data_IF_875857810708
#
_entry.id   IF_875857810708
#
_cell.length_a   1.000
_cell.length_b   1.000
_cell.length_c   1.000
_cell.angle_alpha   90.00
_cell.angle_beta   90.00
_cell.angle_gamma   90.00
#
_symmetry.space_group_name_H-M   'P 1'
#
loop_
_entity.id
_entity.type
_entity.pdbx_description
1 polymer ?
#
# COMPACT_ATOMS: atom_id res chain seq x y z
N UNK A 1 -19.41 4.96 -12.06
CA UNK A 1 -20.18 4.07 -13.07
C UNK A 1 -20.94 5.03 -13.87
N UNK A 2 -20.53 5.20 -15.33
CA UNK A 2 -20.25 5.82 -16.72
C UNK A 2 -21.32 7.43 -16.27
N UNK A 3 -20.99 8.39 -16.57
CA UNK A 3 -21.44 9.71 -16.28
C UNK A 3 -22.66 9.92 -17.32
N UNK A 4 -23.59 10.36 -17.74
CA UNK A 4 -24.65 10.74 -18.29
C UNK A 4 -24.66 10.86 -19.83
N UNK A 5 -22.88 10.92 -20.47
CA UNK A 5 -22.44 11.46 -21.48
C UNK A 5 -21.35 10.45 -22.06
N UNK A 6 -21.16 9.53 -21.16
CA UNK A 6 -20.38 8.27 -21.77
C UNK A 6 -20.77 7.10 -22.36
N UNK A 7 -20.64 6.91 -24.11
CA UNK A 7 -21.08 6.20 -24.63
C UNK A 7 -20.05 4.46 -24.65
N UNK A 8 -20.69 3.71 -24.76
CA UNK A 8 -19.83 2.57 -24.27
C UNK A 8 -20.56 1.64 -25.71
N UNK A 9 -19.41 0.95 -26.74
CA UNK A 9 -18.93 0.54 -28.19
C UNK A 9 -18.52 -0.56 -28.05
N UNK A 10 -18.71 -1.64 -28.64
CA UNK A 10 -18.25 -2.95 -28.26
C UNK A 10 -18.86 -3.79 -28.35
N UNK A 11 -18.41 -5.66 -28.16
CA UNK A 11 -19.05 -6.72 -27.30
C UNK A 11 -18.41 -7.21 -26.69
N UNK A 12 -19.27 -7.66 -25.55
CA UNK A 12 -18.14 -9.05 -24.55
C UNK A 12 -18.64 -10.04 -24.78
N UNK A 13 -17.93 -10.90 -25.22
CA UNK A 13 -18.67 -12.13 -24.98
C UNK A 13 -18.13 -12.97 -23.76
N UNK A 14 -19.28 -14.09 -23.23
CA UNK A 14 -18.53 -14.70 -21.78
C UNK A 14 -19.37 -16.43 -22.11
N UNK A 15 -18.82 -17.52 -22.22
CA UNK A 15 -19.10 -19.12 -22.19
C UNK A 15 -19.79 -18.53 -23.24
N UNK A 16 -18.86 -18.03 -24.85
CA UNK A 16 -19.50 -18.17 -26.08
C UNK A 16 -20.94 -17.65 -26.63
N UNK A 17 -20.96 -16.64 -25.71
CA UNK A 17 -22.89 -15.64 -25.46
C UNK A 17 -22.48 -14.56 -25.74
N UNK A 18 -22.80 -13.26 -25.92
CA UNK A 18 -22.89 -11.92 -26.03
C UNK A 18 -23.83 -11.30 -24.89
N UNK A 19 -22.82 -11.08 -24.09
CA UNK A 19 -23.81 -10.47 -22.32
C UNK A 19 -24.03 -8.89 -22.55
N UNK A 20 -24.54 -8.72 -22.19
CA UNK A 20 -25.01 -6.96 -22.44
C UNK A 20 -25.29 -6.80 -20.78
N UNK A 21 -25.49 -5.82 -20.21
CA UNK A 21 -25.57 -4.75 -19.08
C UNK A 21 -26.47 -5.61 -18.32
N UNK A 22 -28.20 -5.79 -19.08
CA UNK A 22 -29.11 -5.92 -18.86
C UNK A 22 -28.98 -7.24 -18.39
N UNK A 23 -28.63 -8.49 -19.08
CA UNK A 23 -28.24 -9.92 -18.96
C UNK A 23 -27.64 -9.75 -17.49
N UNK A 24 -26.42 -9.00 -17.67
CA UNK A 24 -25.55 -9.23 -16.07
C UNK A 24 -26.31 -8.98 -14.90
N UNK A 25 -27.03 -8.05 -15.08
CA UNK A 25 -27.92 -7.77 -14.08
C UNK A 25 -29.49 -8.54 -13.72
N UNK A 26 -29.72 -9.42 -14.82
CA UNK A 26 -30.94 -10.15 -14.45
C UNK A 26 -29.92 -11.59 -13.81
N UNK A 27 -29.01 -12.36 -14.26
CA UNK A 27 -28.46 -12.69 -13.93
C UNK A 27 -27.94 -12.93 -12.55
N UNK A 28 -27.11 -11.72 -12.08
CA UNK A 28 -27.23 -11.36 -10.73
C UNK A 28 -28.25 -11.39 -9.75
N UNK A 29 -29.58 -11.18 -9.96
CA UNK A 29 -30.60 -11.19 -9.04
C UNK A 29 -31.16 -12.60 -8.74
N UNK A 30 -30.44 -13.25 -9.99
CA UNK A 30 -31.01 -14.82 -9.43
C UNK A 30 -29.82 -15.80 -9.08
N UNK A 31 -28.53 -14.83 -8.90
CA UNK A 31 -27.47 -15.47 -7.92
C UNK A 31 -26.83 -16.44 -8.95
N UNK A 32 -26.82 -16.51 -10.15
CA UNK A 32 -26.49 -17.62 -10.92
C UNK A 32 -25.02 -16.86 -12.37
N UNK A 33 -24.66 -15.35 -11.79
CA UNK A 33 -24.05 -14.73 -12.73
C UNK A 33 -22.61 -15.53 -11.94
N UNK A 34 -21.94 -16.43 -13.33
CA UNK A 34 -20.48 -17.36 -12.78
C UNK A 34 -19.44 -15.88 -12.98
N UNK A 35 -19.33 -14.87 -11.94
CA UNK A 35 -18.80 -13.66 -12.37
C UNK A 35 -18.38 -12.86 -10.88
N UNK A 36 -17.47 -12.96 -10.24
CA UNK A 36 -17.16 -12.59 -8.63
C UNK A 36 -15.69 -11.50 -9.27
N UNK A 37 -16.28 -10.18 -8.14
CA UNK A 37 -14.93 -9.41 -8.25
C UNK A 37 -14.76 -8.94 -6.66
N UNK A 38 -13.15 -8.55 -6.27
CA UNK A 38 -12.46 -8.78 -5.30
C UNK A 38 -12.11 -7.12 -5.38
N UNK A 39 -12.85 -6.33 -4.49
CA UNK A 39 -12.49 -4.93 -4.46
C UNK A 39 -11.19 -4.28 -3.83
N UNK A 40 -10.43 -3.36 -4.56
CA UNK A 40 -9.02 -2.80 -3.64
C UNK A 40 -9.29 -2.61 -2.40
N UNK A 41 -10.18 -1.87 -1.89
CA UNK A 41 -10.50 -2.11 -0.57
C UNK A 41 -11.47 -3.07 0.36
N UNK A 42 -10.37 -3.95 0.32
CA UNK A 42 -11.28 -5.24 1.68
C UNK A 42 -12.09 -4.44 2.55
N UNK A 43 -11.33 -3.66 3.57
CA UNK A 43 -12.60 -2.90 4.46
C UNK A 43 -13.79 -2.45 4.11
N UNK A 44 -13.37 -1.21 3.01
CA UNK A 44 -14.31 -0.91 2.44
C UNK A 44 -15.54 -1.65 1.91
N UNK A 45 -15.02 -2.85 0.99
CA UNK A 45 -16.08 -3.42 0.16
C UNK A 45 -16.86 -4.45 1.56
N UNK A 46 -16.95 -4.70 2.77
CA UNK A 46 -17.43 -5.36 3.98
C UNK A 46 -18.51 -4.56 4.39
N UNK A 47 -19.77 -5.17 4.76
CA UNK A 47 -20.20 -4.10 5.95
C UNK A 47 -19.68 -4.28 7.13
N UNK A 48 -19.68 -3.14 7.54
CA UNK A 48 -18.40 -2.87 8.51
C UNK A 48 -19.25 -3.38 9.69
N UNK A 49 -21.11 -2.95 9.85
CA UNK A 49 -21.74 -3.73 11.20
C UNK A 49 -22.39 -5.17 11.22
N UNK A 50 -21.63 -5.93 10.02
CA UNK A 50 -22.40 -7.28 10.17
C UNK A 50 -21.19 -8.32 10.33
N UNK A 51 -21.09 -8.97 10.96
CA UNK A 51 -20.15 -9.83 11.28
C UNK A 51 -19.35 -10.47 9.95
N UNK A 52 -18.26 -11.29 9.89
CA UNK A 52 -17.48 -12.14 8.37
C UNK A 52 -18.53 -13.02 7.79
N UNK A 53 -19.01 -13.83 9.08
CA UNK A 53 -19.47 -15.40 8.85
C UNK A 53 -20.72 -14.86 8.34
N UNK A 54 -21.72 -13.85 9.21
CA UNK A 54 -23.34 -13.56 8.38
C UNK A 54 -23.10 -13.01 7.05
N UNK A 55 -22.00 -11.94 6.50
CA UNK A 55 -22.35 -11.39 5.29
C UNK A 55 -21.66 -12.84 4.15
N UNK A 56 -20.80 -13.93 4.50
CA UNK A 56 -20.82 -15.04 3.57
C UNK A 56 -21.63 -15.52 3.70
N UNK A 57 -22.34 -16.19 4.72
CA UNK A 57 -23.56 -16.73 4.85
C UNK A 57 -25.23 -16.17 3.58
N UNK A 58 -25.14 -14.88 3.81
CA UNK A 58 -25.95 -14.45 3.57
C UNK A 58 -25.93 -14.55 1.55
N UNK A 59 -24.92 -15.04 1.10
CA UNK A 59 -25.16 -15.51 -0.29
C UNK A 59 -25.35 -16.76 -0.27
N UNK A 60 -25.40 -18.06 0.54
CA UNK A 60 -26.07 -19.08 0.66
C UNK A 60 -27.40 -19.44 0.96
N UNK A 61 -27.64 -18.21 1.69
CA UNK A 61 -28.94 -18.07 1.79
C UNK A 61 -29.51 -17.33 0.69
N UNK A 62 -29.38 -16.81 -0.18
CA UNK A 62 -29.92 -16.06 -1.45
C UNK A 62 -29.64 -16.75 -2.74
N UNK A 63 -28.18 -17.42 -2.71
CA UNK A 63 -28.15 -18.74 -3.79
C UNK A 63 -28.76 -19.76 -4.03
N UNK A 64 -28.79 -19.97 -2.62
CA UNK A 64 -28.97 -21.97 -2.36
C UNK A 64 -30.27 -21.81 -2.11
N UNK A 65 -30.37 -20.87 -0.83
CA UNK A 65 -32.12 -21.38 -0.08
C UNK A 65 -31.44 -22.26 1.15
N UNK A 66 -30.24 -21.95 1.36
CA UNK A 66 -29.48 -22.77 2.63
C UNK A 66 -30.24 -22.11 3.89
N UNK A 67 -30.67 -22.95 4.82
CA UNK A 67 -30.98 -22.68 6.53
C UNK A 67 -29.73 -21.72 7.13
N UNK A 68 -30.29 -21.08 8.02
CA UNK A 68 -28.91 -20.21 8.37
C UNK A 68 -28.18 -20.00 8.80
N UNK A 69 -27.88 -21.74 9.70
CA UNK A 69 -27.17 -22.57 10.39
C UNK A 69 -26.33 -23.13 9.27
N UNK A 70 -26.63 -23.87 7.93
CA UNK A 70 -25.86 -24.30 7.05
C UNK A 70 -25.55 -23.55 6.10
N UNK A 71 -25.90 -22.53 6.19
CA UNK A 71 -24.88 -21.38 5.74
C UNK A 71 -24.16 -20.34 6.15
N UNK A 72 -24.25 -20.57 7.62
CA UNK A 72 -22.94 -20.49 8.65
C UNK A 72 -22.07 -21.26 8.38
N UNK A 73 -22.45 -22.68 8.27
CA UNK A 73 -21.27 -23.59 8.17
C UNK A 73 -19.98 -23.43 7.13
N UNK A 74 -20.90 -23.33 6.37
CA UNK A 74 -20.36 -23.26 4.84
C UNK A 74 -19.58 -22.10 4.69
N UNK A 75 -19.81 -20.49 5.63
CA UNK A 75 -19.34 -19.63 5.74
C UNK A 75 -17.92 -20.06 6.59
N UNK A 76 -17.87 -20.67 7.74
CA UNK A 76 -16.97 -21.00 8.08
C UNK A 76 -15.81 -22.22 7.25
N UNK A 77 -16.36 -23.43 6.77
CA UNK A 77 -15.54 -23.73 6.04
C UNK A 77 -14.80 -22.61 4.63
N UNK A 78 -15.57 -22.12 4.00
CA UNK A 78 -14.78 -21.42 3.25
C UNK A 78 -13.76 -20.31 3.89
N UNK A 79 -13.85 -19.67 4.37
CA UNK A 79 -12.97 -18.86 5.75
C UNK A 79 -11.63 -20.03 5.78
N UNK A 80 -12.31 -20.89 6.39
CA UNK A 80 -10.60 -22.26 6.47
C UNK A 80 -9.86 -22.04 4.92
N UNK A 81 -10.78 -22.55 3.92
CA UNK A 81 -10.10 -22.71 2.81
C UNK A 81 -9.42 -21.49 2.24
N UNK A 82 -9.52 -20.38 2.76
CA UNK A 82 -9.03 -19.10 2.77
C UNK A 82 -7.69 -18.74 3.32
N UNK A 83 -7.24 -19.69 4.37
CA UNK A 83 -6.49 -19.78 5.32
C UNK A 83 -6.53 -18.88 6.79
N UNK A 84 -7.91 -18.75 6.82
CA UNK A 84 -8.10 -17.94 7.94
C UNK A 84 -7.56 -18.99 9.27
N UNK A 85 -6.99 -18.64 10.57
CA UNK A 85 -7.15 -19.40 11.34
C UNK A 85 -8.04 -19.37 12.23
N UNK A 86 -8.67 -20.73 12.78
CA UNK A 86 -10.07 -20.38 14.01
C UNK A 86 -11.31 -19.93 13.16
N UNK A 87 -11.90 -20.21 12.43
CA UNK A 87 -12.47 -19.87 11.42
C UNK A 87 -13.46 -19.34 11.97
N UNK A 88 -14.51 -20.36 12.85
CA UNK A 88 -15.51 -20.48 13.47
C UNK A 88 -15.79 -19.53 14.67
N UNK A 89 -14.78 -18.73 15.33
CA UNK A 89 -14.09 -17.44 16.21
C UNK A 89 -14.60 -16.02 14.82
N UNK A 90 -13.71 -16.30 13.86
CA UNK A 90 -13.20 -15.21 12.79
C UNK A 90 -14.37 -14.88 12.19
N UNK A 91 -15.47 -15.79 11.60
CA UNK A 91 -17.12 -15.32 11.44
C UNK A 91 -17.82 -14.59 12.26
N UNK A 92 -17.24 -14.89 13.75
CA UNK A 92 -18.12 -13.86 14.37
C UNK A 92 -17.59 -12.62 14.94
N UNK A 93 -16.28 -12.10 14.09
CA UNK A 93 -15.91 -11.20 14.29
C UNK A 93 -16.32 -10.14 13.56
N UNK A 94 -16.20 -8.31 13.37
CA UNK A 94 -16.52 -7.68 12.63
C UNK A 94 -15.16 -6.87 11.81
N UNK A 95 -15.36 -6.81 10.78
CA UNK A 95 -13.95 -6.06 9.45
C UNK A 95 -13.08 -5.34 10.61
N UNK A 96 -13.44 -4.24 11.87
CA UNK A 96 -13.03 -3.61 12.26
C UNK A 96 -11.88 -4.45 13.36
N UNK A 97 -12.73 -5.37 13.36
CA UNK A 97 -11.59 -6.32 14.64
C UNK A 97 -10.64 -7.50 13.99
N UNK A 98 -10.39 -7.80 12.68
CA UNK A 98 -9.23 -8.12 11.46
C UNK A 98 -8.09 -7.26 11.14
N UNK A 99 -7.10 -8.06 10.94
CA UNK A 99 -6.51 -7.57 9.88
C UNK A 99 -6.47 -7.14 8.52
N UNK A 100 -6.08 -6.19 8.26
CA UNK A 100 -6.17 -6.02 6.59
C UNK A 100 -5.45 -7.15 5.50
N UNK A 101 -5.14 -7.88 5.70
CA UNK A 101 -4.91 -9.06 5.30
C UNK A 101 -6.03 -10.61 5.55
N UNK A 102 -6.87 -10.67 6.65
CA UNK A 102 -7.43 -11.11 7.05
C UNK A 102 -9.28 -10.63 6.42
N UNK A 103 -9.03 -9.36 6.49
CA UNK A 103 -10.04 -8.63 5.35
C UNK A 103 -10.01 -9.18 3.99
N UNK A 104 -8.75 -9.00 3.67
CA UNK A 104 -9.21 -9.35 2.21
C UNK A 104 -9.55 -10.71 1.91
N UNK A 105 -8.76 -11.93 2.85
CA UNK A 105 -9.04 -13.32 2.70
C UNK A 105 -10.06 -13.38 2.48
N UNK A 106 -11.47 -12.65 4.02
CA UNK A 106 -12.91 -12.58 4.19
C UNK A 106 -13.09 -11.81 2.32
N UNK A 107 -12.73 -10.85 1.93
CA UNK A 107 -13.57 -10.83 0.64
C UNK A 107 -13.67 -11.55 0.12
N UNK A 108 -12.04 -12.57 -0.37
CA UNK A 108 -11.96 -13.66 -1.17
C UNK A 108 -12.79 -14.97 -1.26
N UNK A 109 -12.87 -15.21 0.27
CA UNK A 109 -14.33 -16.12 0.60
C UNK A 109 -15.71 -15.48 0.37
N UNK A 110 -15.50 -14.46 0.26
CA UNK A 110 -17.20 -13.94 -0.21
C UNK A 110 -17.28 -13.99 -1.45
N UNK A 111 -16.20 -13.50 -2.06
CA UNK A 111 -15.93 -13.91 -3.98
C UNK A 111 -16.74 -15.40 -4.29
N UNK A 112 -15.67 -16.08 -3.73
CA UNK A 112 -15.59 -17.23 -3.74
C UNK A 112 -17.39 -18.42 -3.72
N UNK A 113 -17.77 -18.07 -2.22
CA UNK A 113 -19.23 -17.92 -1.76
C UNK A 113 -20.37 -17.90 -3.14
N UNK A 114 -20.18 -17.10 -3.99
CA UNK A 114 -20.77 -16.93 -5.26
C UNK A 114 -20.53 -18.45 -6.38
N UNK A 115 -19.56 -19.16 -6.12
CA UNK A 115 -19.02 -20.29 -7.43
C UNK A 115 -18.69 -19.61 -8.03
N UNK A 116 -18.01 -18.54 -8.86
CA UNK A 116 -17.48 -17.51 -10.15
C UNK A 116 -16.87 -18.68 -10.64
N UNK A 117 -16.86 -18.56 -12.62
CA UNK A 117 -16.06 -19.29 -12.89
C UNK A 117 -15.06 -18.10 -13.47
N UNK A 118 -15.49 -16.77 -13.78
CA UNK A 118 -14.30 -15.44 -13.47
C UNK A 118 -14.56 -14.97 -12.18
N UNK A 119 -13.28 -14.55 -12.13
CA UNK A 119 -12.91 -13.91 -10.53
C UNK A 119 -12.23 -12.59 -10.93
N UNK A 120 -12.68 -11.13 -11.02
CA UNK A 120 -12.28 -9.85 -10.93
C UNK A 120 -11.19 -9.75 -10.13
N UNK A 121 -9.88 -9.47 -10.21
CA UNK A 121 -9.12 -8.78 -8.57
C UNK A 121 -8.47 -7.40 -9.08
N UNK A 122 -9.05 -6.57 -8.63
CA UNK A 122 -9.16 -4.95 -8.97
C UNK A 122 -7.96 -4.77 -7.44
N UNK A 123 -6.60 -4.62 -7.38
CA UNK A 123 -5.41 -4.54 -6.96
C UNK A 123 -5.64 -5.67 -5.35
N UNK A 124 -5.84 -6.67 -5.37
CA UNK A 124 -6.09 -7.09 -4.31
C UNK A 124 -4.80 -7.42 -3.33
N UNK A 125 -4.08 -6.77 -3.49
CA UNK A 125 -2.46 -6.68 -2.89
C UNK A 125 -2.42 -5.13 -2.18
N UNK A 126 -2.69 -4.57 -2.57
CA UNK A 126 -2.87 -3.12 -2.41
C UNK A 126 -2.95 -3.05 -0.69
N UNK A 127 -2.31 -2.03 -0.23
CA UNK A 127 -1.80 -1.90 1.39
C UNK A 127 -1.39 -2.89 2.46
N UNK A 128 -1.28 -3.99 1.57
CA UNK A 128 -0.85 -5.55 2.24
C UNK A 128 0.86 -5.38 2.60
N UNK A 129 0.81 -6.11 3.31
CA UNK A 129 2.70 -6.16 3.38
C UNK A 129 2.94 -7.37 2.39
N UNK A 130 4.09 -7.68 2.09
CA UNK A 130 5.02 -8.49 0.80
C UNK A 130 4.44 -9.70 1.35
N UNK A 131 5.16 -10.26 2.69
CA UNK A 131 4.54 -11.55 3.31
C UNK A 131 3.38 -11.81 2.80
N UNK A 132 2.26 -11.00 2.91
CA UNK A 132 0.75 -11.38 2.96
C UNK A 132 0.72 -11.56 1.28
N UNK A 133 1.01 -10.13 0.96
CA UNK A 133 0.23 -10.39 -0.77
C UNK A 133 1.13 -11.29 -1.20
N UNK A 134 2.12 -11.92 -1.32
CA UNK A 134 2.73 -12.93 -1.53
C UNK A 134 2.06 -14.56 -1.05
N UNK A 135 1.36 -14.29 -0.04
CA UNK A 135 0.24 -15.45 1.10
C UNK A 135 -1.35 -15.13 -0.16
N UNK A 136 -1.56 -14.28 -0.34
CA UNK A 136 -2.84 -13.71 -1.09
C UNK A 136 -2.71 -14.71 -2.74
N UNK A 137 -1.57 -14.10 -3.24
CA UNK A 137 -1.35 -14.48 -4.68
C UNK A 137 -1.12 -16.12 -4.63
N UNK A 138 -0.42 -16.50 -3.73
CA UNK A 138 -0.13 -18.02 -3.55
C UNK A 138 -1.88 -18.59 -3.65
N UNK A 139 -2.53 -18.01 -2.62
CA UNK A 139 -4.48 -18.51 -2.23
C UNK A 139 -5.13 -18.21 -3.66
N UNK A 140 -4.68 -17.53 -4.51
CA UNK A 140 -5.39 -17.20 -5.73
C UNK A 140 -4.94 -18.34 -6.57
N UNK A 141 -3.56 -18.80 -7.12
CA UNK A 141 -3.21 -19.43 -7.77
C UNK A 141 -3.62 -21.03 -7.56
N UNK A 142 -3.53 -21.55 -6.13
CA UNK A 142 -4.41 -22.58 -5.55
C UNK A 142 -5.87 -22.71 -6.19
N UNK A 143 -7.00 -21.72 -6.27
CA UNK A 143 -7.91 -21.48 -6.29
C UNK A 143 -7.87 -21.85 -8.15
N UNK A 144 -6.81 -20.83 -8.60
CA UNK A 144 -7.31 -20.74 -10.43
C UNK A 144 -6.71 -22.75 -10.49
N UNK A 145 -5.50 -23.11 -10.44
CA UNK A 145 -5.39 -24.61 -10.36
C UNK A 145 -6.34 -25.76 -9.70
N UNK A 146 -6.39 -25.88 -8.66
CA UNK A 146 -7.72 -26.64 -7.85
C UNK A 146 -9.16 -26.23 -8.76
N UNK A 147 -10.25 -25.19 -9.03
CA UNK A 147 -11.10 -25.27 -9.38
C UNK A 147 -11.24 -24.45 -10.55
N UNK A 148 -10.08 -23.99 -11.67
CA UNK A 148 -10.52 -24.17 -12.94
C UNK A 148 -11.27 -22.92 -12.60
N UNK A 149 -10.62 -21.73 -12.18
CA UNK A 149 -10.91 -20.38 -11.94
C UNK A 149 -10.50 -19.96 -12.97
N UNK A 150 -10.85 -18.74 -13.58
CA UNK A 150 -9.99 -17.76 -14.49
C UNK A 150 -9.53 -16.83 -13.54
N UNK A 151 -8.78 -15.82 -13.52
CA UNK A 151 -8.93 -14.63 -13.14
C UNK A 151 -8.21 -13.21 -13.87
N UNK A 152 -8.64 -12.40 -13.49
CA UNK A 152 -8.63 -11.05 -14.66
C UNK A 152 -7.52 -10.22 -13.22
N UNK A 153 -6.07 -10.37 -12.24
CA UNK A 153 -5.53 -9.30 -11.63
C UNK A 153 -5.34 -8.09 -12.20
N UNK A 154 -5.99 -7.04 -11.97
CA UNK A 154 -5.43 -6.04 -12.20
C UNK A 154 -4.52 -4.98 -11.50
N UNK A 155 -3.46 -4.90 -11.35
CA UNK A 155 -2.28 -3.96 -10.44
C UNK A 155 -1.53 -3.33 -11.36
N UNK A 156 -0.87 -2.14 -9.94
CA UNK A 156 0.07 -1.36 -11.18
C UNK A 156 1.57 -1.61 -10.76
N UNK A 157 1.76 -2.84 -10.30
CA UNK A 157 2.84 -3.42 -9.94
C UNK A 157 3.15 -4.59 -10.68
N UNK A 158 3.82 -3.98 -11.54
CA UNK A 158 4.27 -4.85 -12.80
C UNK A 158 5.36 -6.26 -12.10
N UNK A 159 6.56 -5.93 -11.55
CA UNK A 159 7.00 -7.43 -10.66
C UNK A 159 5.84 -8.67 -9.85
N UNK A 160 4.73 -8.08 -9.63
CA UNK A 160 4.04 -8.77 -8.69
C UNK A 160 3.25 -9.69 -10.23
N UNK A 161 2.36 -8.84 -11.08
CA UNK A 161 1.40 -9.14 -12.39
C UNK A 161 2.48 -9.78 -13.29
N UNK A 162 3.91 -9.65 -13.66
CA UNK A 162 4.75 -10.53 -14.28
C UNK A 162 5.26 -12.00 -13.73
N UNK A 163 5.36 -11.79 -12.31
CA UNK A 163 5.70 -13.17 -11.49
C UNK A 163 4.25 -14.43 -11.31
N UNK A 164 3.24 -13.57 -11.32
CA UNK A 164 1.61 -13.99 -11.03
C UNK A 164 1.03 -14.65 -12.12
N UNK A 165 0.46 -13.82 -13.15
CA UNK A 165 0.18 -14.20 -14.15
C UNK A 165 0.70 -14.82 -15.07
N UNK A 166 -0.13 -15.55 -16.39
CA UNK A 166 0.44 -16.17 -17.30
C UNK A 166 1.04 -15.64 -18.48
N UNK A 167 0.02 -13.93 -18.40
CA UNK A 167 0.26 -13.41 -19.72
C UNK A 167 -0.41 -12.13 -19.06
N UNK A 168 -0.01 -10.71 -19.31
CA UNK A 168 0.31 -9.23 -19.25
C UNK A 168 -0.69 -8.71 -20.33
N UNK A 169 -1.15 -7.52 -20.54
CA UNK A 169 -1.63 -6.87 -20.91
C UNK A 169 -1.34 -5.43 -20.10
N UNK A 170 -0.57 -4.16 -20.81
CA UNK A 170 -0.51 -3.32 -20.47
C UNK A 170 -1.59 -1.68 -21.05
N UNK A 171 -1.87 -1.32 -20.35
CA UNK A 171 -2.68 -0.39 -21.03
C UNK A 171 -2.04 1.03 -20.55
N UNK A 172 -2.36 1.83 -21.08
CA UNK A 172 -1.68 3.62 -21.62
C UNK A 172 -3.16 4.06 -22.30
N UNK A 173 -3.66 5.22 -21.72
CA UNK A 173 -4.41 6.44 -21.83
C UNK A 173 -6.04 5.65 -22.33
N UNK A 174 -5.66 4.60 -22.06
CA UNK A 174 -7.05 3.72 -21.94
C UNK A 174 -7.48 3.06 -23.45
N UNK A 175 -5.93 2.61 -23.88
CA UNK A 175 -5.87 1.67 -24.73
C UNK A 175 -4.90 0.35 -24.10
N UNK A 176 -5.01 -0.94 -24.44
CA UNK A 176 -3.99 -2.05 -24.60
C UNK A 176 -3.18 -1.81 -25.51
N UNK A 177 -1.61 -1.05 -25.07
CA UNK A 177 -0.65 -0.86 -26.09
C UNK A 177 0.17 -1.96 -26.49
N UNK A 178 0.50 -2.78 -25.52
CA UNK A 178 0.82 -3.97 -25.38
C UNK A 178 0.29 -5.14 -24.62
N UNK A 179 1.01 -6.54 -25.19
CA UNK A 179 -0.03 -7.98 -24.76
C UNK A 179 1.01 -8.92 -24.62
N UNK A 180 1.10 -9.61 -23.96
CA UNK A 180 2.31 -10.63 -24.32
C UNK A 180 2.21 -11.82 -22.73
N UNK A 181 2.92 -12.52 -22.98
CA UNK A 181 3.57 -13.57 -21.72
C UNK A 181 4.21 -13.10 -20.79
N UNK A 182 3.91 -13.16 -19.87
CA UNK A 182 4.80 -12.94 -18.32
C UNK A 182 6.19 -12.60 -18.49
N UNK A 183 6.75 -13.76 -19.11
CA UNK A 183 8.29 -14.21 -19.69
C UNK A 183 8.54 -13.31 -20.71
N UNK A 184 7.63 -12.91 -22.35
CA UNK A 184 8.15 -12.71 -23.18
C UNK A 184 7.94 -10.94 -23.04
N UNK A 185 7.16 -10.16 -22.15
CA UNK A 185 6.79 -8.77 -21.94
C UNK A 185 7.75 -8.64 -21.25
N UNK A 186 8.34 -9.47 -20.32
CA UNK A 186 10.07 -8.84 -19.13
C UNK A 186 11.22 -9.13 -20.24
N UNK A 187 11.23 -9.91 -20.66
CA UNK A 187 12.66 -9.96 -21.45
C UNK A 187 12.76 -9.19 -22.57
N UNK A 188 11.43 -8.66 -23.46
CA UNK A 188 11.49 -8.09 -24.67
C UNK A 188 10.63 -6.74 -25.07
N UNK A 189 10.33 -6.01 -23.51
CA UNK A 189 8.99 -5.03 -23.72
C UNK A 189 9.52 -4.26 -25.63
N UNK A 190 8.13 -4.45 -26.22
CA UNK A 190 8.29 -4.03 -27.48
C UNK A 190 7.57 -2.44 -27.18
N UNK A 191 6.69 -1.91 -26.28
CA UNK A 191 6.45 -0.35 -26.12
C UNK A 191 7.13 0.56 -25.24
N UNK A 192 7.56 1.92 -25.75
CA UNK A 192 7.90 2.33 -24.97
C UNK A 192 7.95 2.77 -23.45
N UNK A 193 6.28 2.71 -23.42
CA UNK A 193 5.62 2.92 -21.69
C UNK A 193 5.94 1.91 -20.88
N UNK A 194 5.66 0.27 -22.02
CA UNK A 194 6.54 -1.30 -20.96
C UNK A 194 8.17 -1.18 -20.70
N UNK A 195 8.69 -0.18 -21.19
CA UNK A 195 9.99 -0.76 -21.20
C UNK A 195 10.29 0.52 -20.01
N UNK A 196 9.87 1.39 -19.74
CA UNK A 196 9.75 2.52 -19.11
C UNK A 196 9.43 2.35 -17.42
N UNK A 197 8.53 1.24 -17.82
CA UNK A 197 7.96 0.81 -16.67
C UNK A 197 8.49 -0.24 -15.77
N UNK A 198 9.03 -0.84 -16.48
CA UNK A 198 9.79 -2.04 -15.97
C UNK A 198 11.42 -1.13 -15.64
N UNK A 199 11.71 -0.11 -16.51
CA UNK A 199 12.79 0.59 -16.05
C UNK A 199 12.77 1.17 -14.45
N UNK A 200 11.88 1.63 -14.18
CA UNK A 200 11.76 1.71 -13.32
C UNK A 200 11.48 0.98 -12.38
N UNK A 201 11.36 -0.39 -12.16
CA UNK A 201 11.42 -1.11 -11.03
C UNK A 201 12.21 -1.26 -10.22
N UNK A 202 13.04 -1.31 -8.68
CA UNK A 202 13.96 -1.41 -8.38
C UNK A 202 14.66 -2.59 -8.64
N UNK A 203 16.05 -3.24 -8.78
CA UNK A 203 16.46 -3.80 -9.36
C UNK A 203 16.71 -4.52 -10.44
N UNK A 204 16.02 -3.66 -11.34
CA UNK A 204 16.15 -4.07 -12.49
C UNK A 204 17.06 -3.08 -13.82
N UNK A 205 17.80 -2.68 -12.65
CA UNK A 205 19.22 -1.41 -12.75
C UNK A 205 20.15 -1.62 -11.46
N UNK A 206 21.43 -1.27 -11.59
CA UNK A 206 22.36 -1.00 -10.29
C UNK A 206 20.94 0.05 -9.90
N UNK A 207 21.34 0.04 -8.46
CA UNK A 207 20.20 1.43 -7.48
C UNK A 207 20.91 2.80 -7.90
N UNK A 208 20.46 3.89 -7.95
CA UNK A 208 20.70 5.20 -7.85
C UNK A 208 20.89 5.24 -9.39
N UNK A 209 20.11 4.64 -10.58
CA UNK A 209 20.23 5.34 -11.85
C UNK A 209 19.71 6.63 -11.89
N UNK A 210 19.82 7.93 -12.66
CA UNK A 210 18.72 8.55 -13.21
C UNK A 210 17.60 8.06 -13.41
N UNK A 211 16.37 8.40 -13.25
CA UNK A 211 14.89 7.72 -13.69
C UNK A 211 14.33 9.22 -14.90
N UNK A 212 14.45 8.48 -15.83
CA UNK A 212 14.13 9.51 -16.70
C UNK A 212 12.95 9.80 -16.80
N UNK A 213 12.30 10.89 -16.17
CA UNK A 213 10.96 11.26 -16.59
C UNK A 213 10.55 10.28 -17.76
N UNK A 214 9.21 9.66 -17.59
CA UNK A 214 8.74 8.96 -18.79
C UNK A 214 8.30 10.01 -19.56
N UNK A 215 8.49 10.01 -21.13
CA UNK A 215 8.09 11.45 -21.51
C UNK A 215 6.18 11.06 -21.80
N UNK A 216 5.78 12.09 -21.93
CA UNK A 216 4.37 12.41 -21.80
C UNK A 216 4.02 12.33 -22.93
N UNK A 217 4.51 12.17 -23.92
CA UNK A 217 4.32 11.64 -25.77
C UNK A 217 4.94 10.49 -26.60
N UNK A 218 4.32 8.78 -26.00
CA UNK A 218 4.66 8.09 -26.23
C UNK A 218 4.46 7.21 -27.16
N UNK A 219 3.70 7.77 -28.33
CA UNK A 219 2.99 7.27 -29.31
C UNK A 219 3.58 6.66 -30.73
N UNK A 220 5.03 6.31 -30.50
CA UNK A 220 6.10 5.96 -31.33
C UNK A 220 6.48 4.63 -30.89
N UNK A 221 6.52 3.80 -31.99
CA UNK A 221 7.44 2.47 -31.80
C UNK A 221 8.47 2.72 -31.18
N UNK A 222 9.09 2.18 -30.57
CA UNK A 222 10.37 1.76 -30.08
C UNK A 222 11.54 1.57 -31.59
N UNK A 223 11.70 2.88 -31.97
CA UNK A 223 12.80 2.41 -33.46
C UNK A 223 13.80 2.13 -32.21
N UNK A 224 14.66 1.01 -33.09
CA UNK A 224 16.16 0.97 -32.87
C UNK A 224 17.11 1.68 -32.83
N UNK A 225 17.98 1.52 -32.01
CA UNK A 225 18.82 2.38 -31.56
C UNK A 225 18.51 3.89 -30.70
N UNK A 226 18.48 3.25 -29.57
CA UNK A 226 19.20 4.62 -28.80
C UNK A 226 19.96 3.70 -27.48
N UNK A 227 21.42 3.57 -27.84
CA UNK A 227 22.74 3.63 -27.18
C UNK A 227 22.56 3.92 -25.97
N UNK A 228 22.29 2.80 -24.89
CA UNK A 228 22.36 3.38 -23.54
C UNK A 228 23.57 4.36 -23.26
N UNK A 229 22.66 5.59 -22.79
CA UNK A 229 23.61 6.42 -21.49
C UNK A 229 24.35 5.88 -20.94
N UNK A 230 25.54 5.34 -20.59
CA UNK A 230 25.87 4.54 -19.24
C UNK A 230 25.52 5.53 -18.18
N UNK A 231 24.80 4.58 -17.56
CA UNK A 231 24.39 5.29 -16.04
C UNK A 231 25.76 5.54 -15.02
N UNK A 232 25.86 7.40 -15.46
CA UNK A 232 26.15 7.65 -14.24
C UNK A 232 26.71 6.88 -12.68
N UNK A 233 27.22 6.24 -11.86
CA UNK A 233 26.73 5.88 -10.72
C UNK A 233 26.50 6.90 -9.68
N UNK A 234 25.08 7.03 -8.84
CA UNK A 234 25.52 8.36 -8.11
C UNK A 234 26.56 7.70 -6.71
N UNK A 235 27.77 8.09 -6.49
CA UNK A 235 28.50 8.49 -6.21
C UNK A 235 28.45 6.50 -5.08
N UNK A 236 30.16 6.33 -4.89
CA UNK A 236 30.43 4.96 -3.84
C UNK A 236 29.83 5.67 -2.55
N UNK A 237 29.08 4.41 -1.75
CA UNK A 237 28.98 4.79 -0.31
C UNK A 237 30.28 5.18 0.43
N UNK A 238 29.90 6.28 0.96
CA UNK A 238 31.47 7.28 1.83
C UNK A 238 31.30 6.24 3.12
N UNK A 239 32.65 6.34 3.26
CA UNK A 239 33.25 5.40 4.45
C UNK A 239 32.38 5.04 5.79
N UNK A 240 32.05 3.50 6.49
CA UNK A 240 31.47 3.27 7.44
C UNK A 240 32.07 3.79 8.53
N UNK A 241 33.07 4.67 8.82
CA UNK A 241 33.59 5.04 10.02
C UNK A 241 32.94 6.09 10.94
N UNK A 242 31.54 6.63 10.36
CA UNK A 242 31.04 7.93 11.17
C UNK A 242 30.58 7.33 12.29
N UNK A 243 30.40 7.87 12.94
CA UNK A 243 29.64 7.72 14.63
C UNK A 243 28.02 7.78 14.36
N UNK A 244 27.63 6.26 15.61
CA UNK A 244 26.35 6.17 15.17
C UNK A 244 25.02 7.69 15.23
N UNK A 245 24.72 7.75 14.84
CA UNK A 245 23.27 9.10 14.41
C UNK A 245 22.41 8.69 15.08
N UNK A 246 22.29 7.55 15.11
CA UNK A 246 21.06 6.97 16.35
C UNK A 246 21.27 5.53 16.77
N UNK A 247 21.43 5.45 17.95
CA UNK A 247 21.50 4.45 19.05
C UNK A 247 20.67 4.20 19.79
N UNK A 248 19.81 2.52 19.77
CA UNK A 248 19.20 2.27 20.16
C UNK A 248 19.48 1.09 21.34
N UNK A 249 19.37 1.08 22.26
CA UNK A 249 19.80 0.44 23.17
C UNK A 249 18.95 -0.70 24.05
N UNK A 250 18.46 -1.77 23.94
CA UNK A 250 17.54 -2.59 24.41
C UNK A 250 15.98 -1.85 25.14
N UNK A 251 15.48 -1.25 23.90
CA UNK A 251 14.20 -0.35 23.98
C UNK A 251 12.86 -1.25 24.06
N UNK A 252 12.05 -1.19 25.05
CA UNK A 252 11.15 -2.09 25.28
C UNK A 252 9.75 -0.90 25.20
N UNK A 253 8.54 -1.59 24.66
CA UNK A 253 7.29 -1.15 24.99
C UNK A 253 6.03 -1.86 24.58
N UNK A 254 5.55 -2.37 25.57
CA UNK A 254 4.10 -3.21 25.66
C UNK A 254 3.13 -2.37 25.71
N UNK A 255 1.98 -2.94 24.97
CA UNK A 255 0.83 -2.24 25.09
C UNK A 255 -0.10 -3.19 26.14
N UNK A 256 -0.95 -2.94 26.97
CA UNK A 256 -1.32 -3.88 28.36
C UNK A 256 -2.97 -2.91 28.12
N UNK A 257 -3.91 -4.18 27.46
CA UNK A 257 -4.98 -4.46 27.12
C UNK A 257 -6.01 -4.89 28.62
N UNK A 258 -6.63 -4.25 29.58
CA UNK A 258 -7.50 -4.79 30.27
C UNK A 258 -8.98 -5.55 29.61
N UNK A 259 -9.57 -6.07 30.24
CA UNK A 259 -10.73 -6.93 29.95
C UNK A 259 -11.89 -6.31 30.78
N UNK A 260 -12.94 -5.88 30.60
CA UNK A 260 -13.81 -5.13 31.57
C UNK A 260 -14.42 -6.34 32.45
N UNK A 261 -14.41 -7.79 32.10
CA UNK A 261 -14.92 -8.95 32.42
C UNK A 261 -13.90 -10.00 32.81
N UNK A 262 -12.57 -9.77 32.38
CA UNK A 262 -11.73 -10.42 33.25
C UNK A 262 -10.45 -10.29 33.57
N UNK A 263 -10.45 -11.05 34.49
CA UNK A 263 -8.82 -10.92 35.83
C UNK A 263 -7.61 -11.06 34.65
N UNK A 264 -7.62 -11.35 33.58
CA UNK A 264 -6.37 -11.73 32.56
C UNK A 264 -5.69 -10.73 32.09
N UNK A 265 -5.07 -9.90 31.69
CA UNK A 265 -4.14 -9.14 31.26
C UNK A 265 -3.55 -9.32 30.14
N UNK A 266 -4.03 -9.13 28.49
CA UNK A 266 -2.86 -9.76 27.57
C UNK A 266 -2.03 -8.54 27.38
N UNK A 267 -0.97 -8.58 27.36
CA UNK A 267 0.26 -7.73 27.50
C UNK A 267 0.99 -8.11 25.51
N UNK A 268 0.65 -7.22 24.71
CA UNK A 268 1.53 -7.38 23.76
C UNK A 268 2.44 -6.79 23.74
N UNK A 269 3.25 -7.57 23.14
CA UNK A 269 4.82 -7.34 23.26
C UNK A 269 5.64 -6.47 21.82
N UNK A 270 5.23 -5.11 21.82
CA UNK A 270 5.65 -4.46 20.08
C UNK A 270 6.79 -4.41 20.41
N UNK A 271 7.48 -3.93 20.76
CA UNK A 271 8.97 -3.91 20.61
C UNK A 271 9.62 -4.25 22.42
N UNK A 272 10.52 -5.37 21.95
CA UNK A 272 11.26 -5.96 23.07
C UNK A 272 12.52 -6.42 22.94
N UNK A 273 13.21 -5.53 23.73
CA UNK A 273 14.79 -5.48 24.09
C UNK A 273 15.31 -4.81 22.31
N UNK A 274 15.28 -4.23 21.76
CA UNK A 274 15.60 -4.21 20.16
C UNK A 274 16.58 -2.91 20.64
N UNK A 275 18.21 -3.40 20.27
CA UNK A 275 19.13 -2.83 19.95
C UNK A 275 19.69 -2.77 18.53
N UNK A 276 20.01 -1.40 18.25
CA UNK A 276 20.71 -1.49 17.02
C UNK A 276 21.36 0.16 17.14
N UNK A 277 22.24 -0.17 15.92
CA UNK A 277 23.01 1.82 15.99
C UNK A 277 22.36 1.94 13.85
N UNK A 278 23.10 3.37 13.67
CA UNK A 278 22.71 3.51 12.65
C UNK A 278 23.84 4.89 12.56
N UNK A 279 24.82 4.55 11.70
CA UNK A 279 26.03 5.82 11.65
C UNK A 279 25.31 6.60 10.81
N UNK A 280 26.10 7.70 11.26
CA UNK A 280 25.65 9.21 9.87
C UNK A 280 26.39 8.96 9.04
N UNK A 281 25.78 9.55 7.94
CA UNK A 281 25.51 9.17 6.44
C UNK A 281 25.37 7.96 6.11
N UNK A 282 24.28 6.84 6.37
CA UNK A 282 24.17 5.75 6.23
C UNK A 282 22.87 5.82 6.02
N UNK A 283 22.30 4.84 5.70
CA UNK A 283 20.79 4.17 5.04
C UNK A 283 20.54 2.69 6.34
N UNK A 284 19.38 2.64 6.93
CA UNK A 284 18.98 2.11 7.64
C UNK A 284 17.64 1.10 7.35
N UNK A 285 17.30 0.13 6.73
CA UNK A 285 15.84 -0.59 6.28
C UNK A 285 15.61 -0.70 7.74
N UNK A 286 14.13 -0.67 7.73
CA UNK A 286 13.45 -1.90 8.66
C UNK A 286 12.16 -2.76 8.02
N UNK A 287 12.73 -3.50 8.17
CA UNK A 287 11.80 -4.94 7.50
C UNK A 287 10.43 -5.93 8.31
N UNK A 288 9.24 -6.03 8.51
CA UNK A 288 8.84 -7.13 9.11
C UNK A 288 7.25 -7.22 8.54
N UNK A 289 6.67 -8.29 8.94
CA UNK A 289 5.14 -8.47 8.67
C UNK A 289 4.48 -7.47 9.28
N UNK A 290 3.20 -6.52 9.25
CA UNK A 290 2.06 -6.29 9.82
C UNK A 290 2.23 -6.47 10.86
N UNK A 291 1.97 -5.59 11.66
CA UNK A 291 1.86 -5.60 13.08
C UNK A 291 3.06 -6.39 13.86
N UNK A 292 4.28 -6.31 12.94
CA UNK A 292 5.45 -7.03 13.96
C UNK A 292 6.21 -5.85 14.98
N UNK A 293 5.26 -4.39 15.32
CA UNK A 293 5.66 -3.30 15.74
C UNK A 293 6.62 -2.22 14.65
N UNK A 294 6.72 -2.33 13.73
CA UNK A 294 7.48 -1.39 12.61
C UNK A 294 7.05 0.12 13.13
N UNK A 295 5.86 0.45 12.87
CA UNK A 295 5.02 1.63 13.22
C UNK A 295 5.12 1.99 14.61
N UNK A 296 5.23 0.95 16.09
CA UNK A 296 5.59 1.55 17.45
C UNK A 296 6.88 1.63 17.47
N UNK A 297 7.64 1.07 16.74
CA UNK A 297 9.44 1.52 16.60
C UNK A 297 9.60 2.87 15.91
N UNK A 298 9.07 3.19 14.79
CA UNK A 298 9.16 5.01 14.35
C UNK A 298 8.54 5.76 15.13
N UNK A 299 7.10 5.09 16.13
CA UNK A 299 6.72 6.37 17.05
C UNK A 299 7.99 6.14 18.19
N UNK A 300 8.45 5.40 18.58
CA UNK A 300 9.48 5.80 19.27
C UNK A 300 10.60 6.50 19.28
N UNK A 301 11.51 6.28 17.99
CA UNK A 301 12.57 7.40 17.39
C UNK A 301 11.68 8.34 17.23
N UNK A 302 10.41 8.93 17.00
CA UNK A 302 10.08 10.12 15.99
C UNK A 302 10.16 10.83 17.83
N UNK A 303 10.03 10.26 18.73
CA UNK A 303 9.44 10.94 20.41
C UNK A 303 8.26 10.92 20.64
N UNK A 304 7.24 10.24 19.61
CA UNK A 304 5.75 10.27 19.82
C UNK A 304 5.64 9.23 21.60
N UNK A 305 6.29 8.48 21.64
CA UNK A 305 6.31 7.15 22.74
C UNK A 305 7.35 7.50 23.51
N UNK A 306 7.50 7.82 24.75
CA UNK A 306 8.64 7.25 25.33
C UNK A 306 8.93 5.61 25.73
N UNK A 307 10.50 4.81 25.47
CA UNK A 307 10.22 3.72 25.87
C UNK A 307 10.03 3.48 27.35
N UNK A 308 9.78 2.20 27.31
CA UNK A 308 9.26 1.64 29.06
C UNK A 308 10.60 1.22 29.65
N UNK A 309 11.34 0.51 28.69
CA UNK A 309 12.95 0.12 29.22
C UNK A 309 13.83 0.65 28.42
N UNK A 310 15.41 0.43 28.57
CA UNK A 310 15.96 0.53 27.63
C UNK A 310 16.49 2.18 26.74
N UNK A 311 17.51 2.78 26.06
CA UNK A 311 17.33 4.16 25.61
C UNK A 311 17.68 4.35 24.21
N UNK A 312 17.29 5.36 23.76
CA UNK A 312 17.48 6.10 22.50
C UNK A 312 18.67 7.07 22.34
N UNK A 313 19.73 7.12 21.95
CA UNK A 313 20.61 8.76 21.30
C UNK A 313 20.30 9.04 19.99
N UNK A 314 20.59 10.27 19.97
CA UNK A 314 20.03 11.08 18.36
C UNK A 314 21.78 12.15 18.34
N UNK A 315 22.50 11.75 17.91
CA UNK A 315 23.46 12.43 18.22
C UNK A 315 24.12 12.38 18.89
N UNK A 316 24.37 11.56 20.17
CA UNK A 316 25.41 11.40 20.92
C UNK A 316 24.25 11.61 22.22
N UNK A 317 23.06 12.19 22.24
CA UNK A 317 21.93 13.18 23.00
C UNK A 317 21.03 11.67 23.38
N UNK A 318 20.95 11.79 24.56
CA UNK A 318 20.15 11.27 24.95
C UNK A 318 18.57 11.63 24.26
N UNK A 319 17.48 10.99 24.03
CA UNK A 319 15.91 11.16 23.67
C UNK A 319 15.62 12.09 25.22
N UNK A 320 15.65 10.72 25.79
CA UNK A 320 15.22 11.57 27.21
C UNK A 320 14.90 12.99 27.35
N UNK A 321 16.46 13.36 27.02
CA UNK A 321 16.63 14.95 27.91
C UNK A 321 16.79 15.43 27.17
N UNK A 322 16.84 15.09 25.91
CA UNK A 322 16.21 16.20 24.75
C UNK A 322 14.51 16.06 24.34
N UNK A 323 13.96 15.54 24.85
CA UNK A 323 12.28 15.63 25.30
C UNK A 323 11.90 16.05 26.65
N UNK A 324 12.73 16.91 27.50
CA UNK A 324 12.54 17.57 28.66
C UNK A 324 13.22 18.47 28.14
N UNK A 325 13.58 18.99 27.43
CA UNK A 325 13.60 20.33 26.76
C UNK A 325 12.69 20.64 25.90
N UNK A 326 11.33 19.97 25.90
CA UNK A 326 10.39 19.90 24.31
C UNK A 326 10.37 19.24 23.35
N UNK A 327 8.95 19.23 22.92
CA UNK A 327 8.99 18.37 22.12
C UNK A 327 9.99 18.83 20.49
N UNK A 328 9.69 20.31 20.64
CA UNK A 328 10.90 20.76 19.67
C UNK A 328 12.21 20.66 19.42
N UNK A 329 12.86 20.73 20.63
CA UNK A 329 14.39 20.16 20.82
C UNK A 329 14.49 18.81 20.05
N UNK A 330 13.97 17.97 20.26
CA UNK A 330 13.78 17.27 19.83
C UNK A 330 13.47 16.72 18.31
N UNK A 331 12.37 17.24 17.93
CA UNK A 331 11.93 17.03 16.41
C UNK A 331 12.72 18.09 15.52
N UNK A 332 13.78 18.82 16.01
CA UNK A 332 15.14 19.59 15.31
C UNK A 332 15.81 18.76 14.39
N UNK A 333 15.84 17.77 15.59
CA UNK A 333 17.28 16.73 15.31
C UNK A 333 15.97 15.01 14.53
N UNK A 334 14.87 15.18 14.94
CA UNK A 334 14.41 14.00 13.74
C UNK A 334 12.77 14.22 13.57
N UNK A 335 12.94 14.25 12.07
CA UNK A 335 11.46 14.32 11.38
C UNK A 335 11.05 13.08 10.68
N UNK A 336 9.73 12.73 10.61
CA UNK A 336 9.27 11.93 9.81
C UNK A 336 8.58 12.16 8.65
N UNK A 337 8.63 11.49 7.33
CA UNK A 337 7.41 11.56 6.67
C UNK A 337 6.72 10.13 6.61
N UNK A 338 5.44 11.01 7.01
CA UNK A 338 4.26 9.93 7.18
C UNK A 338 3.54 9.25 6.20
N UNK A 339 3.02 7.85 5.91
CA UNK A 339 2.43 6.49 5.21
C UNK A 339 1.35 7.53 4.54
N UNK A 340 0.35 8.28 5.40
CA UNK A 340 -1.05 9.21 5.31
C UNK A 340 0.32 10.84 4.87
N UNK A 341 -0.15 10.69 3.79
CA UNK A 341 0.36 12.10 3.30
C UNK A 341 -0.55 13.10 3.66
N UNK A 342 -1.81 12.21 3.32
CA UNK A 342 -3.32 13.78 3.67
C UNK A 342 -3.59 13.64 4.69
N UNK A 343 -3.43 12.85 5.98
CA UNK A 343 -3.57 12.78 7.41
C UNK A 343 -2.34 13.84 8.08
N UNK A 344 -1.23 13.78 7.12
CA UNK A 344 0.29 15.31 8.19
C UNK A 344 -0.14 16.46 7.55
N UNK A 345 -0.94 16.86 7.01
CA UNK A 345 -1.35 18.16 6.61
C UNK A 345 -2.60 18.43 6.77
N UNK A 346 -2.15 20.07 7.13
CA UNK A 346 -3.38 20.94 7.23
C UNK A 346 -4.10 21.15 6.27
N UNK A 347 -5.18 20.53 5.86
CA UNK A 347 -6.19 20.39 4.93
C UNK A 347 -7.08 21.99 5.07
N UNK A 348 -6.75 22.98 5.95
CA UNK A 348 -7.13 24.41 6.03
C UNK A 348 -6.15 25.79 5.76
N UNK A 349 -4.69 25.29 5.67
CA UNK A 349 -3.36 26.32 5.40
C UNK A 349 -3.12 26.09 3.86
N UNK A 350 -2.56 26.57 2.90
CA UNK A 350 -1.85 26.40 1.84
C UNK A 350 -0.58 25.70 2.08
N UNK A 351 -0.09 25.08 1.30
CA UNK A 351 1.33 24.12 1.50
C UNK A 351 2.08 25.16 2.02
N UNK A 352 2.41 26.48 1.68
CA UNK A 352 3.93 27.30 2.15
C UNK A 352 3.75 27.52 3.61
N UNK A 353 2.67 28.09 3.88
CA UNK A 353 2.58 28.34 5.74
C UNK A 353 3.22 26.65 6.30
N UNK A 354 2.35 25.63 5.81
CA UNK A 354 3.04 24.45 6.37
C UNK A 354 4.23 23.81 6.39
N UNK A 355 5.05 24.14 5.17
CA UNK A 355 6.64 24.04 5.08
C UNK A 355 7.28 25.31 5.83
N UNK A 356 6.82 26.31 5.78
CA UNK A 356 7.21 27.42 6.63
C UNK A 356 7.47 27.30 8.08
N UNK A 357 6.64 26.50 8.97
CA UNK A 357 6.52 26.47 9.96
C UNK A 357 7.41 25.72 10.14
N UNK A 358 7.73 24.46 9.69
CA UNK A 358 8.79 23.65 9.82
C UNK A 358 10.30 24.08 10.20
N UNK A 359 10.31 25.23 9.01
CA UNK A 359 11.66 25.75 8.60
C UNK A 359 11.56 26.86 10.00
N UNK A 360 10.39 27.20 10.59
CA UNK A 360 10.37 27.98 11.91
C UNK A 360 10.82 27.60 13.65
N UNK A 361 10.27 26.21 13.18
CA UNK A 361 10.79 25.31 14.00
C UNK A 361 12.52 24.80 13.94
N UNK A 362 13.01 24.70 12.96
CA UNK A 362 14.51 24.51 12.91
C UNK A 362 15.07 25.41 12.68
N UNK A 363 14.58 26.39 12.18
CA UNK A 363 15.76 27.91 11.45
C UNK A 363 15.09 28.58 12.37
N UNK A 364 14.98 28.81 13.47
CA UNK A 364 13.73 29.98 14.09
C UNK A 364 14.92 31.52 13.99
N UNK A 365 16.14 31.32 13.71
CA UNK A 365 17.38 32.64 13.63
C UNK A 365 16.88 33.27 11.92
N UNK A 366 16.01 32.46 10.91
CA UNK A 366 15.77 32.67 9.59
C UNK A 366 14.44 33.60 9.62
N UNK A 367 14.88 35.18 8.61
CA UNK A 367 13.78 35.69 8.42
C UNK A 367 12.61 35.53 8.04
N UNK A 368 11.41 35.60 7.77
CA UNK A 368 10.50 35.41 7.00
C UNK A 368 10.49 35.33 5.38
N UNK A 369 11.40 36.16 5.24
CA UNK A 369 11.45 36.42 3.49
C UNK A 369 12.50 34.93 3.35
N UNK A 370 13.64 35.25 4.25
CA UNK A 370 14.44 33.53 3.74
C UNK A 370 13.77 32.16 4.09
N UNK A 371 12.99 32.35 5.39
CA UNK A 371 11.68 31.12 5.25
C UNK A 371 10.89 30.80 3.80
N UNK A 372 10.95 31.79 3.58
CA UNK A 372 9.93 31.86 2.00
C UNK A 372 10.82 31.27 0.70
N UNK A 373 11.75 31.89 0.90
CA UNK A 373 12.88 31.37 -0.39
C UNK A 373 13.73 29.97 -0.14
N UNK A 374 13.35 29.21 1.24
CA UNK A 374 14.11 28.02 1.87
C UNK A 374 12.67 27.22 1.31
N UNK A 375 11.46 27.65 1.28
CA UNK A 375 10.49 26.76 1.40
C UNK A 375 10.25 26.43 -0.55
N UNK A 376 10.78 27.63 -1.01
CA UNK A 376 10.33 27.74 -2.40
C UNK A 376 11.22 26.60 -3.14
N UNK A 377 12.62 27.09 -2.78
CA UNK A 377 13.65 25.85 -3.11
C UNK A 377 13.23 24.18 -2.76
N UNK A 378 12.85 23.99 -1.62
CA UNK A 378 12.35 22.99 -1.07
C UNK A 378 11.23 22.31 -2.21
N UNK A 379 10.24 22.94 -2.51
CA UNK A 379 9.56 22.73 -3.91
C UNK A 379 10.00 21.90 -4.85
N UNK A 380 10.76 23.25 -5.77
CA UNK A 380 11.87 22.97 -6.52
C UNK A 380 12.56 21.45 -6.22
N UNK A 381 12.94 21.33 -5.15
CA UNK A 381 13.99 20.48 -4.79
C UNK A 381 13.08 18.78 -5.28
N UNK A 382 11.94 18.92 -4.75
CA UNK A 382 11.11 17.75 -5.28
C UNK A 382 10.12 17.73 -6.15
N UNK A 383 10.56 18.86 -7.34
CA UNK A 383 9.99 18.80 -8.63
C UNK A 383 8.48 19.78 -8.71
N UNK A 384 8.28 20.28 -7.63
CA UNK A 384 7.15 21.17 -7.80
C UNK A 384 7.78 23.07 -7.67
N UNK A 385 6.78 23.56 -8.22
CA UNK A 385 7.27 24.49 -9.05
C UNK A 385 6.57 25.91 -7.47
N UNK A 386 6.72 26.84 -7.92
CA UNK A 386 6.61 27.94 -6.71
C UNK A 386 5.11 28.01 -6.91
N UNK A 387 4.04 27.54 -7.93
CA UNK A 387 2.87 27.70 -7.95
C UNK A 387 2.12 26.94 -6.90
N UNK A 388 2.50 25.59 -6.49
CA UNK A 388 2.21 24.88 -5.50
C UNK A 388 2.25 25.59 -4.13
N UNK A 389 3.24 26.49 -3.80
CA UNK A 389 2.82 27.05 -2.42
C UNK A 389 1.51 27.60 -1.96
N UNK A 390 0.69 28.80 -2.82
CA UNK A 390 -0.76 28.38 -2.98
C UNK A 390 -1.56 28.00 -2.86
N UNK A 391 -1.28 26.27 -2.94
CA UNK A 391 -2.70 25.51 -3.12
C UNK A 391 -2.84 25.10 -1.79
N UNK A 392 -4.16 24.42 -1.41
CA UNK A 392 -4.69 23.92 -0.38
C UNK A 392 -4.66 22.49 -1.12
N UNK A 393 -4.05 21.24 0.30
CA UNK A 393 -3.71 19.98 0.18
C UNK A 393 -4.68 19.00 -1.05
N UNK A 394 -5.94 19.63 -1.13
CA UNK A 394 -6.81 19.06 -1.89
C UNK A 394 -6.60 19.34 -3.36
N UNK A 395 -5.97 20.28 -3.54
CA UNK A 395 -6.08 20.80 -4.83
C UNK A 395 -4.81 20.30 -5.64
N UNK A 396 -4.12 19.57 -4.63
CA UNK A 396 -2.65 18.35 -5.28
C UNK A 396 -3.38 17.20 -5.80
N UNK A 397 -2.60 16.90 -6.54
CA UNK A 397 -2.78 14.86 -7.19
C UNK A 397 -2.20 14.40 -6.16
N UNK A 398 -2.44 12.92 -5.56
CA UNK A 398 -1.70 11.97 -5.09
C UNK A 398 -0.29 12.13 -4.71
N UNK A 399 0.39 11.92 -5.94
CA UNK A 399 2.32 12.28 -5.66
C UNK A 399 2.24 13.30 -5.73
N UNK A 400 2.16 14.33 -5.82
CA UNK A 400 1.98 15.88 -5.49
C UNK A 400 2.18 16.28 -4.10
N UNK A 401 1.02 15.49 -3.53
CA UNK A 401 1.04 15.67 -1.76
C UNK A 401 2.14 14.88 -1.22
N UNK A 402 2.15 13.84 -1.59
CA UNK A 402 3.71 12.88 -1.27
C UNK A 402 4.95 14.16 -1.26
N UNK A 403 5.08 14.32 -2.27
CA UNK A 403 6.20 15.39 -2.81
C UNK A 403 6.36 16.78 -1.66
N UNK A 404 5.21 17.30 -1.45
CA UNK A 404 4.87 18.22 -0.78
C UNK A 404 5.50 17.94 1.14
N UNK A 405 5.07 16.60 1.17
CA UNK A 405 5.42 16.21 2.85
C UNK A 405 7.15 15.86 2.99
N UNK A 406 7.67 15.31 1.95
CA UNK A 406 9.16 15.25 1.42
C UNK A 406 9.90 16.96 2.20
N UNK A 407 9.10 18.19 1.29
CA UNK A 407 9.81 19.38 1.31
C UNK A 407 9.32 19.87 2.37
#
# INVERSE_FOLDING_TARGET
LLGPRAEATGTVHFDGRDIDVADVVHERRQGRLPLAMIFQDATGGLNPIRTIGSQIAEIFVHRDGASQNAALDKAVELLESVGIREPRERASSYPHQMSGGMNQRAMIAMALAASPRVLIADEPTTALDVTVQAQICKLLRLLVERDGLSIVFVSHDLDLVTSFCDRVAVMYRGEVVECETSEGIRRAPQHRYTAALFAAIPGHRPPFSQLEEIPQDLDVPLLASASEPAATPLTEPLPKQQPAMIEVSDVAYHFTKRRWFSRSTHVTKAVDGISFAVPAGTTFGIIGESGCGKSTLASLLIGDREPQSGSIRVGGRSMTDLLAHGRRAYARRVQMVAQDHYGSMDRRQTVGPQIEEACRIHFPERSAVRRREDTVRMLEAVGLGEVQFAKLPHQLSGGQRQRVAIA
#
